data_IF_769427716417
#
_entry.id   IF_769427716417
#
_cell.length_a   1.000
_cell.length_b   1.000
_cell.length_c   1.000
_cell.angle_alpha   90.00
_cell.angle_beta   90.00
_cell.angle_gamma   90.00
#
_symmetry.space_group_name_H-M   'P 1'
#
loop_
_entity.id
_entity.type
_entity.pdbx_description
1 polymer ?
#
# COMPACT_ATOMS: atom_id res chain seq x y z
N UNK A 1 -7.13 -20.34 -1.83
CA UNK A 1 -7.04 -18.61 -1.60
C UNK A 1 -6.07 -18.49 -2.89
N UNK A 2 -5.99 -16.92 -3.57
CA UNK A 2 -5.66 -16.89 -4.53
C UNK A 2 -4.53 -16.37 -4.60
N UNK A 3 -3.72 -16.70 -5.37
CA UNK A 3 -2.64 -16.59 -5.50
C UNK A 3 -1.98 -14.64 -5.86
N UNK A 4 -1.00 -14.11 -4.78
CA UNK A 4 -0.88 -12.49 -5.30
C UNK A 4 0.83 -12.38 -5.67
N UNK A 5 1.12 -11.50 -6.41
CA UNK A 5 1.94 -11.26 -7.11
C UNK A 5 2.70 -9.78 -7.05
N UNK A 6 3.07 -9.33 -6.28
CA UNK A 6 3.32 -7.87 -5.66
C UNK A 6 5.01 -7.35 -6.81
N UNK A 7 4.49 -6.35 -7.16
CA UNK A 7 5.37 -5.86 -8.16
C UNK A 7 6.40 -4.51 -7.10
N UNK A 8 7.35 -4.69 -6.74
CA UNK A 8 8.09 -3.71 -5.87
C UNK A 8 9.51 -3.08 -6.92
N UNK A 9 9.92 -1.98 -6.40
CA UNK A 9 10.53 -0.90 -7.20
C UNK A 9 10.45 0.75 -7.18
N UNK A 10 11.71 1.18 -7.65
CA UNK A 10 11.75 2.92 -7.54
C UNK A 10 10.34 3.57 -8.18
N UNK A 11 9.75 4.82 -7.74
CA UNK A 11 8.74 5.58 -8.38
C UNK A 11 9.98 5.70 -10.10
N UNK A 12 8.35 5.71 -10.72
CA UNK A 12 9.06 6.20 -11.99
C UNK A 12 9.49 5.07 -12.65
N UNK A 13 9.89 3.97 -12.36
CA UNK A 13 10.65 3.07 -13.18
C UNK A 13 9.17 1.77 -14.09
N UNK A 14 8.61 2.42 -14.28
CA UNK A 14 7.47 1.95 -14.83
C UNK A 14 6.40 0.85 -14.01
N UNK A 15 6.83 0.50 -12.79
CA UNK A 15 5.75 -0.83 -12.60
C UNK A 15 4.29 -1.11 -12.90
N UNK A 16 3.63 0.26 -12.30
CA UNK A 16 2.19 0.66 -13.24
C UNK A 16 2.04 0.20 -14.37
N UNK A 17 3.01 0.68 -15.26
CA UNK A 17 2.85 -0.22 -16.85
C UNK A 17 2.60 -1.54 -17.04
N UNK A 18 3.62 -1.92 -16.57
CA UNK A 18 4.06 -3.48 -16.19
C UNK A 18 3.19 -4.25 -16.02
N UNK A 19 2.41 -4.00 -14.80
CA UNK A 19 1.50 -4.77 -14.15
C UNK A 19 0.04 -4.40 -14.56
N UNK A 20 -0.11 -3.00 -15.42
CA UNK A 20 -1.18 -3.05 -16.11
C UNK A 20 -1.24 -3.81 -17.49
N UNK A 21 -0.16 -4.11 -18.17
CA UNK A 21 0.18 -4.63 -19.33
C UNK A 21 0.28 -6.59 -18.83
N UNK A 22 0.44 -6.51 -17.94
CA UNK A 22 0.60 -8.30 -17.05
C UNK A 22 -0.78 -8.77 -17.07
N UNK A 23 -1.77 -7.33 -16.31
CA UNK A 23 -3.18 -7.79 -16.19
C UNK A 23 -4.17 -8.19 -17.84
N UNK A 24 -3.28 -6.97 -18.66
CA UNK A 24 -3.93 -6.93 -20.19
C UNK A 24 -4.02 -8.40 -20.50
N UNK A 25 -2.78 -9.16 -20.82
CA UNK A 25 -2.29 -9.96 -21.34
C UNK A 25 -2.56 -11.71 -20.91
N UNK A 26 -2.44 -11.92 -19.88
CA UNK A 26 -2.06 -12.82 -18.76
C UNK A 26 -2.77 -13.21 -17.83
N UNK A 27 -4.62 -12.74 -17.83
CA UNK A 27 -5.53 -13.06 -17.12
C UNK A 27 -5.76 -13.04 -16.05
N UNK A 28 -4.78 -11.90 -15.41
CA UNK A 28 -4.51 -11.98 -13.62
C UNK A 28 -5.42 -10.56 -13.40
N UNK A 29 -5.76 -11.47 -11.91
CA UNK A 29 -7.05 -10.10 -11.35
C UNK A 29 -6.02 -9.01 -11.34
N UNK A 30 -6.25 -7.66 -11.24
CA UNK A 30 -5.36 -6.39 -11.17
C UNK A 30 -5.71 -6.18 -10.02
N UNK A 31 -4.70 -6.05 -9.21
CA UNK A 31 -4.90 -4.79 -7.76
C UNK A 31 -4.09 -3.46 -8.48
N UNK A 32 -5.06 -2.75 -9.20
CA UNK A 32 -4.90 -1.00 -9.33
C UNK A 32 -4.85 -0.59 -8.05
N UNK A 33 -4.09 0.16 -7.67
CA UNK A 33 -4.50 1.13 -6.86
C UNK A 33 -6.02 2.31 -7.75
N UNK A 34 -7.17 1.87 -7.02
CA UNK A 34 -8.21 2.53 -7.19
C UNK A 34 -7.89 3.91 -6.76
N UNK A 35 -8.37 5.17 -7.91
CA UNK A 35 -8.55 6.10 -8.16
C UNK A 35 -9.54 6.73 -6.80
N UNK A 36 -9.97 6.22 -5.72
CA UNK A 36 -10.21 6.63 -4.27
C UNK A 36 -10.03 7.48 -4.02
N UNK A 37 -10.65 8.62 -3.95
CA UNK A 37 -10.37 9.92 -3.63
C UNK A 37 -9.84 9.80 -2.09
N UNK A 38 -8.62 9.85 -1.96
CA UNK A 38 -7.68 9.84 -0.66
C UNK A 38 -7.44 10.77 -0.03
N UNK A 39 -8.28 11.44 0.87
CA UNK A 39 -8.16 12.89 1.57
C UNK A 39 -7.42 13.35 2.16
N UNK A 40 -6.37 11.83 2.61
CA UNK A 40 -5.15 12.24 3.08
C UNK A 40 -3.99 12.18 2.51
N UNK A 41 -3.88 12.02 2.14
CA UNK A 41 -2.89 12.10 0.53
C UNK A 41 -2.80 13.35 -0.45
N UNK A 42 -3.99 14.25 -0.80
CA UNK A 42 -3.80 15.78 -0.51
C UNK A 42 -3.69 16.58 0.45
N UNK A 43 -4.13 16.68 1.75
CA UNK A 43 -3.74 16.86 3.04
C UNK A 43 -2.19 16.58 3.09
N UNK A 44 -2.09 15.55 3.13
CA UNK A 44 0.08 15.28 3.10
C UNK A 44 0.48 16.27 2.42
N UNK A 45 0.42 16.89 0.96
CA UNK A 45 1.19 17.22 0.63
C UNK A 45 0.84 19.04 0.81
N UNK A 46 0.01 19.25 1.51
CA UNK A 46 -0.23 20.63 2.24
C UNK A 46 0.40 21.23 3.65
N UNK A 47 0.48 19.54 4.55
CA UNK A 47 1.46 19.75 5.91
C UNK A 47 1.84 18.81 6.23
N UNK A 48 3.07 18.16 6.11
CA UNK A 48 3.73 16.83 6.05
C UNK A 48 3.28 16.18 7.25
N UNK A 49 4.08 17.26 8.52
CA UNK A 49 4.05 16.83 10.04
C UNK A 49 2.57 16.27 10.37
N UNK A 50 1.62 17.49 10.13
CA UNK A 50 0.10 17.26 10.84
C UNK A 50 -0.55 15.71 10.18
N UNK A 51 -0.01 16.13 8.94
CA UNK A 51 -0.83 15.00 8.05
C UNK A 51 -0.36 13.33 7.71
N UNK A 52 1.13 13.26 7.93
CA UNK A 52 1.85 12.18 8.14
C UNK A 52 0.89 10.73 8.30
N UNK A 53 0.40 11.20 10.26
CA UNK A 53 -0.22 9.91 10.44
C UNK A 53 -1.49 9.28 9.78
N UNK A 54 -2.06 10.15 9.71
CA UNK A 54 -3.95 9.59 9.38
C UNK A 54 -3.41 9.24 7.60
N UNK A 55 -2.54 9.92 7.14
CA UNK A 55 -1.96 9.23 5.66
C UNK A 55 -1.44 7.91 5.29
N UNK A 56 -0.53 7.91 6.72
CA UNK A 56 0.00 6.10 7.00
C UNK A 56 -1.28 5.10 7.40
N UNK A 57 -2.11 5.80 8.56
CA UNK A 57 -2.96 5.28 8.74
C UNK A 57 -4.10 4.09 7.28
N UNK A 58 -4.24 5.40 7.05
CA UNK A 58 -5.39 4.96 5.44
C UNK A 58 -4.62 4.33 4.05
N UNK A 59 -3.07 4.40 4.19
CA UNK A 59 -2.80 3.02 2.81
C UNK A 59 -2.64 1.98 3.75
N UNK A 60 -2.20 1.66 4.95
CA UNK A 60 -1.64 0.49 5.29
C UNK A 60 -3.66 -0.24 5.63
N UNK A 61 -4.64 0.24 5.83
CA UNK A 61 -5.89 -0.49 5.68
C UNK A 61 -6.23 -0.30 4.55
N UNK A 62 -5.53 0.63 3.31
CA UNK A 62 -6.31 0.16 1.89
C UNK A 62 -5.90 -0.94 1.51
N UNK A 63 -4.35 -0.77 1.68
CA UNK A 63 -3.40 -1.78 1.02
C UNK A 63 -3.95 -3.61 1.49
N UNK A 64 -4.22 -3.46 2.82
CA UNK A 64 -4.91 -4.93 3.45
C UNK A 64 -6.05 -5.11 2.59
N UNK A 65 -6.77 -3.67 2.28
CA UNK A 65 -8.10 -4.49 2.38
C UNK A 65 -8.58 -4.83 0.80
N UNK A 66 -6.97 -4.33 -0.38
CA UNK A 66 -6.87 -4.65 -1.66
C UNK A 66 -6.03 -6.05 -1.67
N UNK A 67 -5.71 -6.23 -0.91
CA UNK A 67 -4.76 -7.85 -0.75
C UNK A 67 -5.51 -8.42 0.05
N UNK A 68 -6.47 -8.40 0.82
CA UNK A 68 -7.76 -9.55 1.14
C UNK A 68 -8.80 -9.37 -0.27
N UNK A 69 -9.17 -8.54 -0.83
CA UNK A 69 -10.13 -8.73 -2.11
C UNK A 69 -9.45 -9.38 -3.02
N UNK A 70 -8.32 -9.18 -3.36
CA UNK A 70 -7.79 -9.84 -4.52
C UNK A 70 -7.44 -11.61 -4.45
N UNK A 71 -6.92 -11.58 -2.85
CA UNK A 71 -6.81 -13.28 -2.55
C UNK A 71 -8.09 -13.83 -2.48
N UNK A 72 -9.11 -13.35 -2.39
CA UNK A 72 -10.61 -13.77 -2.64
C UNK A 72 -10.48 -14.31 -3.54
N UNK A 73 -10.25 -14.03 -4.93
CA UNK A 73 -10.61 -14.46 -6.19
C UNK A 73 -9.59 -15.78 -6.35
N UNK A 74 -10.59 -16.28 -7.29
CA UNK A 74 -9.78 -17.96 -8.09
C UNK A 74 -8.18 -17.42 -8.76
N UNK A 75 -8.45 -16.45 -9.60
CA UNK A 75 -7.29 -16.26 -10.64
C UNK A 75 -5.90 -15.61 -9.45
N UNK A 76 -4.85 -15.57 -10.47
CA UNK A 76 -3.85 -14.79 -9.64
C UNK A 76 -3.30 -13.18 -9.66
N UNK A 77 -3.32 -12.88 -8.93
CA UNK A 77 -3.30 -11.43 -8.27
C UNK A 77 -2.03 -10.90 -8.87
N UNK A 78 -2.17 -9.50 -9.35
CA UNK A 78 -0.90 -8.83 -9.48
C UNK A 78 -1.60 -7.35 -9.09
N UNK A 79 -0.29 -7.04 -7.93
CA UNK A 79 -0.37 -5.53 -7.46
C UNK A 79 0.79 -4.61 -7.73
N UNK A 80 0.95 -3.24 -7.74
CA UNK A 80 1.97 -2.41 -7.73
C UNK A 80 2.16 -1.87 -6.14
N UNK A 81 2.91 -2.42 -5.59
CA UNK A 81 3.20 -2.01 -4.10
C UNK A 81 2.45 -3.16 -3.41
N UNK A 82 2.31 -2.36 -2.11
CA UNK A 82 1.46 -3.37 -1.01
C UNK A 82 1.65 -3.41 0.16
N UNK A 83 1.08 -3.87 1.35
CA UNK A 83 1.28 -3.25 2.44
C UNK A 83 2.73 -3.19 2.90
N UNK A 84 3.36 -4.42 2.57
CA UNK A 84 5.21 -4.50 2.84
C UNK A 84 5.77 -3.17 2.24
N UNK A 85 5.94 -2.71 1.37
CA UNK A 85 6.18 -1.68 0.74
C UNK A 85 5.50 -0.22 1.70
N UNK A 86 4.51 -0.28 2.16
CA UNK A 86 4.22 0.83 2.77
C UNK A 86 4.73 1.21 3.76
N UNK A 87 4.60 -0.06 4.76
CA UNK A 87 5.07 -0.31 6.09
C UNK A 87 6.60 0.00 5.82
N UNK A 88 7.42 -0.51 5.43
CA UNK A 88 9.16 -0.76 5.53
C UNK A 88 9.42 0.14 4.83
N UNK A 89 9.07 0.99 3.35
CA UNK A 89 9.51 1.59 2.83
C UNK A 89 9.06 3.45 3.39
N UNK A 90 7.95 3.55 2.96
CA UNK A 90 7.27 4.92 3.38
C UNK A 90 7.26 4.92 4.79
N UNK A 91 6.30 4.51 5.52
CA UNK A 91 6.05 4.64 7.35
C UNK A 91 7.14 5.02 7.98
N UNK A 92 8.42 4.05 7.51
CA UNK A 92 9.97 4.13 7.87
C UNK A 92 10.35 5.25 7.43
N UNK A 93 10.70 5.60 6.19
CA UNK A 93 11.04 7.01 5.78
C UNK A 93 10.18 8.56 6.64
N UNK A 94 9.14 8.57 6.37
CA UNK A 94 8.58 9.49 7.61
C UNK A 94 8.59 9.57 8.88
N UNK A 95 9.14 8.39 8.81
CA UNK A 95 9.65 8.28 10.78
C UNK A 95 10.95 8.79 10.62
N UNK A 96 12.05 8.49 9.92
CA UNK A 96 13.33 8.86 9.60
C UNK A 96 13.59 10.56 9.15
N UNK A 97 11.99 11.27 8.11
CA UNK A 97 12.18 12.42 8.07
C UNK A 97 11.82 13.54 9.19
N UNK A 98 11.31 12.56 10.14
CA UNK A 98 10.60 13.63 11.42
C UNK A 98 9.53 13.79 11.12
N UNK A 99 8.48 13.63 9.91
CA UNK A 99 7.23 13.50 9.68
C UNK A 99 6.31 13.22 10.78
N UNK A 100 6.74 11.81 11.11
CA UNK A 100 6.22 11.04 11.77
C UNK A 100 6.70 11.07 12.66
N UNK A 101 6.37 10.90 14.06
CA UNK A 101 6.93 10.94 15.71
C UNK A 101 6.76 9.47 16.15
N UNK A 102 7.62 9.18 17.18
CA UNK A 102 7.67 7.70 17.70
C UNK A 102 6.40 7.16 17.81
N UNK A 103 5.12 8.15 18.14
CA UNK A 103 4.16 7.28 18.94
C UNK A 103 4.02 7.14 17.86
N UNK A 104 3.56 7.98 16.37
CA UNK A 104 2.72 7.62 14.87
C UNK A 104 3.34 6.55 14.53
N UNK A 105 4.36 6.34 14.92
CA UNK A 105 5.62 5.51 13.90
C UNK A 105 5.10 3.81 14.89
N UNK A 106 5.07 3.94 16.15
CA UNK A 106 4.52 2.94 16.85
C UNK A 106 3.09 2.35 16.42
N UNK A 107 2.31 3.17 16.26
CA UNK A 107 0.82 3.24 15.88
C UNK A 107 1.05 2.51 14.79
N UNK A 108 1.53 2.80 13.70
CA UNK A 108 1.62 2.11 11.97
C UNK A 108 1.98 0.79 12.54
N UNK A 109 3.14 0.32 12.81
CA UNK A 109 3.94 -0.87 13.33
C UNK A 109 2.90 -1.55 13.70
N UNK A 110 2.07 -1.15 14.99
CA UNK A 110 0.66 -1.90 15.57
C UNK A 110 -0.02 -2.30 14.57
N UNK A 111 -0.62 -1.43 14.14
CA UNK A 111 -1.66 -1.34 12.70
C UNK A 111 -1.01 -2.21 11.85
N UNK A 112 0.11 -2.34 11.21
CA UNK A 112 0.63 -2.95 10.13
C UNK A 112 0.79 -4.46 10.74
N UNK A 113 1.06 -4.95 11.70
CA UNK A 113 1.69 -6.12 12.04
C UNK A 113 0.20 -6.45 12.34
N UNK A 114 -1.24 -5.58 13.16
CA UNK A 114 -2.63 -6.60 12.89
C UNK A 114 -3.14 -7.18 11.67
N UNK A 115 -2.88 -5.93 10.71
CA UNK A 115 -3.35 -6.20 9.11
C UNK A 115 -2.88 -7.74 8.96
N UNK A 116 -1.67 -7.86 8.90
CA UNK A 116 -0.67 -8.79 8.34
C UNK A 116 -1.19 -9.95 8.70
N UNK A 117 -1.12 -10.09 10.32
CA UNK A 117 -1.74 -11.62 10.80
C UNK A 117 -3.09 -11.79 10.48
N UNK A 118 -4.20 -10.69 9.94
CA UNK A 118 -5.51 -10.76 9.65
C UNK A 118 -5.47 -11.52 8.23
N UNK A 119 -4.34 -11.45 7.54
CA UNK A 119 -4.55 -11.40 6.16
C UNK A 119 -3.48 -12.91 5.67
N UNK A 120 -3.99 -13.36 4.81
CA UNK A 120 -3.13 -14.98 4.61
C UNK A 120 -1.67 -14.91 3.69
#
# INVERSE_FOLDING_TARGET
>A
MGKLIIVVGNTGVGKTTLTRQLCQQGGFAGGLEQQVERPFQQRFAEDLTRYALPNQVDYLLLRAEQEQAIRRQPEIGIQDGGLETDFWLFTQRFYQKGYLDEAGYQLCARLYTFCRQQLP
#
